data_IF_528137186401
#
_entry.id   IF_528137186401
#
_cell.length_a   1.000
_cell.length_b   1.000
_cell.length_c   1.000
_cell.angle_alpha   90.00
_cell.angle_beta   90.00
_cell.angle_gamma   90.00
#
_symmetry.space_group_name_H-M   'P 1'
#
loop_
_entity.id
_entity.type
_entity.pdbx_description
1 polymer ?
#
# COMPACT_ATOMS: atom_id res chain seq x y z
N UNK A 1 -5.24 37.46 -6.05
CA UNK A 1 -4.58 38.87 -5.01
C UNK A 1 -4.67 40.11 -6.01
N UNK A 2 -5.41 41.38 -5.41
CA UNK A 2 -5.44 42.46 -6.48
C UNK A 2 -6.33 42.69 -7.71
N UNK A 3 -7.43 42.22 -7.07
CA UNK A 3 -8.64 42.84 -7.32
C UNK A 3 -9.31 43.25 -8.85
N UNK A 4 -8.49 42.55 -10.36
CA UNK A 4 -8.98 42.86 -11.54
C UNK A 4 -8.93 41.72 -12.43
N UNK A 5 -9.72 41.61 -13.03
CA UNK A 5 -10.25 40.79 -14.14
C UNK A 5 -9.38 40.60 -15.32
N UNK A 6 -8.81 39.13 -15.07
CA UNK A 6 -7.80 38.61 -16.54
C UNK A 6 -8.62 38.44 -17.71
N UNK A 7 -9.37 39.06 -18.50
CA UNK A 7 -9.90 38.55 -19.68
C UNK A 7 -9.56 39.81 -20.95
N UNK A 8 -8.11 40.61 -20.65
CA UNK A 8 -7.81 41.45 -21.73
C UNK A 8 -5.80 41.12 -22.08
N UNK A 9 -5.05 39.70 -22.10
CA UNK A 9 -4.08 40.00 -22.64
C UNK A 9 -4.14 38.54 -23.54
N UNK A 10 -3.59 39.38 -24.98
CA UNK A 10 -3.24 38.06 -25.31
C UNK A 10 -2.07 37.66 -25.51
N UNK A 11 -1.95 35.97 -25.40
CA UNK A 11 -0.63 35.43 -25.36
C UNK A 11 -0.88 33.90 -26.52
N UNK A 12 0.49 33.86 -26.82
CA UNK A 12 0.59 32.96 -28.52
C UNK A 12 0.19 32.03 -27.91
N UNK A 13 -0.42 30.88 -29.15
CA UNK A 13 -0.04 29.00 -28.88
C UNK A 13 1.37 28.73 -29.04
N UNK A 14 1.38 27.87 -28.19
CA UNK A 14 2.36 26.43 -28.44
C UNK A 14 2.33 25.92 -27.35
N UNK A 15 2.58 24.31 -27.11
CA UNK A 15 2.54 23.61 -27.78
C UNK A 15 1.47 22.37 -26.89
N UNK A 16 0.78 21.65 -27.35
CA UNK A 16 0.09 20.35 -26.56
C UNK A 16 0.75 18.91 -26.14
N UNK A 17 1.07 19.39 -24.76
CA UNK A 17 1.22 18.26 -23.92
C UNK A 17 0.40 17.61 -22.96
N UNK A 18 0.20 16.31 -23.16
CA UNK A 18 -0.60 15.03 -22.30
C UNK A 18 -1.21 14.86 -20.90
N UNK A 19 -2.04 14.23 -21.63
CA UNK A 19 -3.36 13.54 -20.34
C UNK A 19 -2.29 13.12 -18.85
N UNK A 20 -2.91 13.59 -18.25
CA UNK A 20 -3.04 13.03 -16.48
C UNK A 20 -2.76 14.41 -15.76
N UNK A 21 -3.13 15.01 -15.23
CA UNK A 21 -2.71 16.62 -14.47
C UNK A 21 -3.97 16.96 -13.48
N UNK A 22 -4.48 16.31 -12.59
CA UNK A 22 -5.40 16.69 -12.05
C UNK A 22 -4.25 17.55 -10.62
N UNK A 23 -4.33 18.77 -11.12
CA UNK A 23 -3.45 20.01 -10.21
C UNK A 23 -4.29 20.34 -8.82
N UNK A 24 -3.49 20.77 -8.07
CA UNK A 24 -4.18 21.02 -6.07
C UNK A 24 -5.08 21.57 -6.07
N UNK A 25 -5.28 22.94 -7.32
CA UNK A 25 -6.28 23.79 -7.28
C UNK A 25 -7.77 23.75 -7.87
N UNK A 26 -7.89 22.52 -8.48
CA UNK A 26 -8.95 22.13 -8.68
C UNK A 26 -9.68 21.00 -7.75
N UNK A 27 -9.12 21.01 -6.69
CA UNK A 27 -10.00 19.86 -5.97
C UNK A 27 -10.44 20.88 -4.61
N UNK A 28 -10.61 21.77 -4.49
CA UNK A 28 -10.75 22.98 -4.12
C UNK A 28 -12.74 23.11 -4.57
N UNK A 29 -13.16 21.73 -4.73
CA UNK A 29 -14.48 21.63 -5.05
C UNK A 29 -15.63 21.90 -4.07
N UNK A 30 -15.21 22.05 -2.89
CA UNK A 30 -16.44 22.52 -1.58
C UNK A 30 -15.89 22.28 -0.14
N UNK A 31 -16.29 22.70 0.68
CA UNK A 31 -16.30 22.51 2.04
C UNK A 31 -17.17 21.48 2.31
N UNK A 32 -16.59 20.35 3.69
CA UNK A 32 -17.32 19.90 4.35
C UNK A 32 -17.41 20.44 5.83
N UNK A 33 -18.87 20.66 5.95
CA UNK A 33 -19.32 21.19 7.16
C UNK A 33 -19.54 20.05 7.99
N UNK A 34 -19.11 20.61 9.86
CA UNK A 34 -19.23 19.95 10.86
C UNK A 34 -19.96 20.85 11.72
N UNK A 35 -21.48 19.61 12.30
CA UNK A 35 -21.92 20.86 13.65
C UNK A 35 -20.77 21.00 14.61
N UNK A 36 -19.63 21.83 15.28
CA UNK A 36 -19.25 22.49 15.51
C UNK A 36 -19.48 22.71 17.48
N UNK A 37 -20.87 23.27 17.39
CA UNK A 37 -21.68 23.58 18.69
C UNK A 37 -22.05 22.71 19.48
N UNK A 38 -22.24 21.15 18.57
CA UNK A 38 -22.36 19.79 18.80
C UNK A 38 -21.37 19.41 19.30
N UNK A 39 -19.89 19.90 19.29
CA UNK A 39 -19.15 18.95 19.38
C UNK A 39 -18.71 18.08 18.16
N UNK A 40 -19.55 18.03 17.10
CA UNK A 40 -19.08 16.86 15.94
C UNK A 40 -17.18 17.68 15.47
N UNK A 41 -16.85 16.81 15.14
CA UNK A 41 -15.52 17.69 14.37
C UNK A 41 -14.44 16.48 13.69
N UNK A 42 -13.65 16.60 12.70
CA UNK A 42 -13.03 15.85 11.48
C UNK A 42 -11.85 14.99 12.68
N UNK A 43 -12.43 13.60 12.74
CA UNK A 43 -11.89 12.24 13.67
C UNK A 43 -10.75 11.64 13.09
N UNK A 44 -11.01 11.50 11.70
CA UNK A 44 -9.65 10.74 10.96
C UNK A 44 -8.02 12.07 10.70
N UNK A 45 -8.08 13.17 11.17
CA UNK A 45 -7.24 13.67 10.42
C UNK A 45 -6.15 14.43 12.20
N UNK A 46 -5.11 14.55 11.48
CA UNK A 46 -4.06 15.59 12.58
C UNK A 46 -3.61 16.46 12.44
N UNK A 47 -3.77 17.14 13.37
CA UNK A 47 -3.26 19.34 12.59
C UNK A 47 -1.84 19.18 12.88
N UNK A 48 -1.00 19.34 12.04
CA UNK A 48 0.23 19.31 11.72
C UNK A 48 0.68 20.50 11.39
N UNK A 49 0.19 22.03 11.13
CA UNK A 49 0.04 23.39 11.39
C UNK A 49 -0.93 24.02 12.18
N UNK A 50 -1.32 25.12 12.84
CA UNK A 50 -2.08 26.27 13.21
C UNK A 50 -2.70 25.44 14.61
N UNK A 51 -4.55 25.36 14.39
CA UNK A 51 -5.17 24.57 15.46
C UNK A 51 -6.31 23.96 14.55
N UNK A 52 -6.81 22.80 15.37
CA UNK A 52 -7.79 22.27 15.10
C UNK A 52 -9.29 23.38 15.06
N UNK A 53 -9.84 22.69 14.51
CA UNK A 53 -11.83 23.35 14.61
C UNK A 53 -11.95 22.61 16.10
N UNK A 54 -12.74 23.73 16.47
CA UNK A 54 -13.61 23.43 18.07
C UNK A 54 -14.98 24.31 18.18
N UNK A 55 -15.88 23.58 19.60
CA UNK A 55 -16.90 24.15 19.76
C UNK A 55 -17.01 25.89 19.35
N UNK A 56 -16.27 26.42 19.50
CA UNK A 56 -15.31 28.01 19.40
C UNK A 56 -15.74 28.65 18.06
N UNK A 57 -15.95 27.28 17.43
CA UNK A 57 -15.74 28.10 15.49
C UNK A 57 -17.05 28.11 15.30
N UNK A 58 -17.78 27.41 15.76
CA UNK A 58 -19.41 27.05 15.43
C UNK A 58 -19.74 28.65 14.68
N UNK A 59 -20.85 28.73 13.72
CA UNK A 59 -21.03 29.74 12.87
C UNK A 59 -20.28 30.30 12.45
N UNK A 60 -18.83 30.16 12.30
CA UNK A 60 -17.78 30.95 11.39
C UNK A 60 -16.92 30.86 10.83
N UNK A 61 -16.75 31.49 9.83
CA UNK A 61 -16.15 31.23 8.27
C UNK A 61 -14.38 30.50 8.23
N UNK A 62 -14.43 29.86 9.81
CA UNK A 62 -12.92 29.00 9.80
C UNK A 62 -12.94 28.01 9.37
N UNK A 63 -11.82 27.29 8.73
CA UNK A 63 -11.51 26.40 8.22
C UNK A 63 -9.96 25.89 8.38
N UNK A 64 -10.30 24.46 8.77
CA UNK A 64 -8.67 23.94 8.10
C UNK A 64 -8.50 23.20 6.92
N UNK A 65 -7.52 23.22 6.57
CA UNK A 65 -7.16 22.42 4.88
C UNK A 65 -6.11 21.62 5.08
N UNK A 66 -5.81 20.91 3.94
CA UNK A 66 -4.92 20.14 3.87
C UNK A 66 -3.94 20.76 3.56
N UNK A 67 -2.67 19.75 4.38
CA UNK A 67 -1.79 20.51 4.18
C UNK A 67 -0.60 20.31 2.73
N UNK A 68 -0.78 18.87 1.90
CA UNK A 68 -1.20 20.11 0.76
C UNK A 68 -0.67 21.40 0.30
N UNK A 69 -2.01 22.20 0.41
CA UNK A 69 -2.30 23.36 0.20
C UNK A 69 -1.19 23.93 0.74
N UNK A 70 -0.81 24.02 1.85
CA UNK A 70 0.37 24.59 2.38
C UNK A 70 1.59 25.02 1.53
N UNK A 71 1.42 24.24 0.71
CA UNK A 71 2.85 23.83 -0.84
C UNK A 71 2.45 24.65 -1.77
N UNK A 72 3.39 24.84 -2.96
CA UNK A 72 3.55 25.23 -3.79
C UNK A 72 2.57 24.81 -4.89
N UNK A 73 1.58 25.34 -5.28
CA UNK A 73 1.55 26.83 -5.79
C UNK A 73 0.58 27.49 -4.94
N UNK A 74 -0.33 27.09 -4.41
CA UNK A 74 -1.13 27.76 -2.81
C UNK A 74 -0.70 28.30 -1.86
N UNK A 75 0.78 27.75 -1.52
CA UNK A 75 1.37 28.61 -0.05
C UNK A 75 0.31 28.65 1.35
N UNK A 76 -0.75 28.20 1.05
CA UNK A 76 -1.75 28.32 2.52
C UNK A 76 -1.05 28.01 4.00
N UNK A 77 -1.11 29.16 4.77
CA UNK A 77 -0.80 29.23 5.79
C UNK A 77 -2.27 29.78 7.12
N UNK A 78 -1.69 28.90 8.07
CA UNK A 78 -2.98 29.39 9.38
C UNK A 78 -3.04 31.07 9.25
N UNK A 79 -3.73 31.81 9.25
CA UNK A 79 -4.34 33.40 9.14
C UNK A 79 -4.89 33.87 7.65
N UNK A 80 -4.36 32.53 6.31
CA UNK A 80 -4.44 32.62 4.90
C UNK A 80 -6.25 33.10 4.91
N UNK A 81 -6.89 33.70 3.91
CA UNK A 81 -8.08 33.66 3.71
C UNK A 81 -8.10 32.87 2.08
N UNK A 82 -8.96 32.37 1.90
CA UNK A 82 -9.54 31.21 0.90
C UNK A 82 -10.96 31.88 0.46
N UNK A 83 -10.89 32.13 -0.91
CA UNK A 83 -12.31 32.40 -1.68
C UNK A 83 -12.54 31.31 -2.16
N UNK A 84 -13.76 30.34 -1.93
CA UNK A 84 -14.73 29.37 -2.44
C UNK A 84 -15.81 29.73 -3.53
N UNK A 85 -15.77 29.53 -4.68
CA UNK A 85 -17.06 29.50 -5.12
C UNK A 85 -17.72 28.12 -6.04
N UNK A 86 -18.72 27.92 -5.66
CA UNK A 86 -19.18 26.92 -5.93
C UNK A 86 -19.80 27.06 -7.56
N UNK A 87 -19.60 26.43 -8.47
CA UNK A 87 -19.62 26.18 -9.78
C UNK A 87 -21.12 26.38 -10.46
N UNK A 88 -22.14 25.29 -9.73
CA UNK A 88 -23.50 24.82 -9.23
C UNK A 88 -24.34 26.06 -8.81
N UNK A 89 -24.15 26.56 -7.90
CA UNK A 89 -25.19 27.64 -7.60
C UNK A 89 -24.42 29.51 -7.48
N UNK A 90 -23.17 29.26 -7.86
CA UNK A 90 -22.45 30.66 -8.30
C UNK A 90 -21.93 31.39 -7.02
N UNK A 91 -22.86 30.92 -5.44
CA UNK A 91 -22.25 31.95 -4.48
C UNK A 91 -21.29 31.53 -4.23
N UNK A 92 -20.23 32.27 -3.78
CA UNK A 92 -18.82 32.76 -3.68
C UNK A 92 -18.88 32.82 -1.78
N UNK A 93 -18.06 32.02 -1.17
CA UNK A 93 -17.38 32.31 0.55
C UNK A 93 -16.11 32.71 1.16
N UNK A 94 -15.86 33.71 1.51
CA UNK A 94 -14.58 34.18 1.82
C UNK A 94 -13.92 32.95 3.52
N UNK A 95 -13.34 32.39 3.24
CA UNK A 95 -13.20 31.46 4.35
C UNK A 95 -11.54 31.78 4.70
N UNK A 96 -11.34 31.74 6.25
CA UNK A 96 -9.98 31.68 6.88
C UNK A 96 -9.51 30.43 7.36
N UNK A 97 -8.17 30.57 7.28
CA UNK A 97 -7.77 29.23 7.26
C UNK A 97 -6.86 29.32 8.93
N UNK A 98 -7.81 28.41 9.71
CA UNK A 98 -6.89 28.60 11.41
C UNK A 98 -5.96 27.19 11.28
N UNK A 99 -5.74 26.45 10.12
CA UNK A 99 -4.92 24.91 10.08
C UNK A 99 -5.22 24.01 9.33
N UNK A 100 -4.09 23.91 9.38
CA UNK A 100 -2.98 22.75 8.22
C UNK A 100 -3.26 21.11 9.04
N UNK A 101 -4.16 20.57 7.85
CA UNK A 101 -3.99 18.83 8.48
C UNK A 101 -3.87 18.06 7.93
N UNK A 102 -2.64 16.95 8.31
CA UNK A 102 -2.15 15.81 8.22
C UNK A 102 -3.12 14.21 7.80
N UNK A 103 -3.63 13.83 6.81
CA UNK A 103 -4.32 12.58 6.54
C UNK A 103 -3.51 11.52 7.89
N UNK A 104 -3.77 10.63 8.31
CA UNK A 104 -3.11 9.60 9.33
C UNK A 104 -3.78 8.39 9.00
N UNK A 105 -2.94 7.13 9.57
CA UNK A 105 -3.35 5.94 9.60
C UNK A 105 -3.83 5.51 7.95
N UNK A 106 -3.48 3.77 7.83
CA UNK A 106 -3.60 2.90 6.93
C UNK A 106 -4.65 3.53 6.27
N UNK A 107 -5.90 4.06 5.99
CA UNK A 107 -6.75 4.56 5.35
C UNK A 107 -6.83 5.44 4.55
N UNK A 108 -5.69 6.53 4.83
CA UNK A 108 -5.40 7.71 3.87
C UNK A 108 -5.39 7.73 3.04
N UNK A 109 -4.68 6.41 1.98
CA UNK A 109 -4.06 6.19 0.83
C UNK A 109 -5.35 6.32 0.01
N UNK A 110 -6.38 5.43 0.61
CA UNK A 110 -7.84 4.64 -0.05
C UNK A 110 -8.75 6.04 -0.29
N UNK A 111 -8.94 7.13 0.96
CA UNK A 111 -9.60 8.06 1.03
C UNK A 111 -9.06 9.30 0.53
N UNK A 112 -8.19 8.81 -0.10
CA UNK A 112 -6.99 10.60 -0.72
C UNK A 112 -7.66 11.41 -1.70
N UNK A 113 -7.91 10.47 -2.74
CA UNK A 113 -8.51 10.80 -4.57
C UNK A 113 -9.67 11.71 -4.16
N UNK A 114 -10.69 11.44 -3.14
CA UNK A 114 -12.39 11.92 -3.25
C UNK A 114 -12.36 12.35 -1.86
N UNK A 115 -11.13 12.75 -0.56
CA UNK A 115 -11.45 13.52 0.57
C UNK A 115 -11.72 14.95 0.71
N UNK A 116 -12.66 15.20 0.86
CA UNK A 116 -13.10 16.93 0.95
C UNK A 116 -11.61 17.82 1.74
N UNK A 117 -10.91 18.62 1.11
CA UNK A 117 -9.53 19.25 0.88
C UNK A 117 -9.95 20.74 2.26
N UNK A 118 -11.04 21.00 2.39
CA UNK A 118 -11.49 21.89 3.03
C UNK A 118 -12.75 21.33 4.00
N UNK A 119 -12.52 21.78 5.54
CA UNK A 119 -13.29 21.50 6.50
C UNK A 119 -13.67 22.65 7.41
N UNK A 120 -15.15 23.52 7.48
CA UNK A 120 -15.25 24.25 8.26
C UNK A 120 -16.54 23.90 9.49
N UNK A 121 -17.53 25.10 8.92
CA UNK A 121 -18.90 24.45 10.47
C UNK A 121 -19.90 24.39 9.06
N UNK A 122 -20.78 23.55 9.48
CA UNK A 122 -22.20 23.58 8.63
C UNK A 122 -22.59 24.47 8.11
N UNK A 123 -22.54 25.73 8.84
CA UNK A 123 -23.07 26.88 8.54
C UNK A 123 -22.38 27.71 6.94
N UNK A 124 -21.25 27.50 6.85
CA UNK A 124 -20.21 27.43 5.96
C UNK A 124 -20.57 26.73 4.72
N UNK A 125 -20.42 25.13 4.86
CA UNK A 125 -21.30 24.03 3.61
C UNK A 125 -22.44 24.88 3.41
N UNK A 126 -23.52 25.28 4.11
CA UNK A 126 -24.35 25.49 3.32
C UNK A 126 -24.61 27.03 2.99
N UNK A 127 -23.67 27.83 3.65
CA UNK A 127 -23.92 29.23 2.82
C UNK A 127 -23.30 28.92 1.20
N UNK A 128 -22.26 27.94 1.27
CA UNK A 128 -21.75 27.59 -0.34
C UNK A 128 -22.44 26.67 -1.07
N UNK A 129 -23.04 25.89 -0.32
CA UNK A 129 -23.91 25.05 -1.24
C UNK A 129 -25.43 25.38 -1.28
N UNK A 130 -25.90 25.97 -0.84
CA UNK A 130 -27.42 26.19 -0.86
C UNK A 130 -28.40 25.20 -0.51
N UNK A 131 -29.05 24.87 -1.63
CA UNK A 131 -30.07 24.03 -1.36
C UNK A 131 -29.67 22.61 -2.05
N UNK A 132 -28.33 22.56 -2.44
CA UNK A 132 -27.75 21.59 -3.33
C UNK A 132 -26.54 20.65 -1.92
N UNK A 133 -26.89 20.88 -0.68
CA UNK A 133 -26.27 20.55 0.09
C UNK A 133 -26.25 19.34 1.03
N UNK A 134 -25.60 18.07 -0.11
CA UNK A 134 -25.39 16.80 0.05
C UNK A 134 -25.39 16.49 1.90
N UNK A 135 -26.73 16.50 2.90
CA UNK A 135 -26.03 15.72 4.10
C UNK A 135 -25.61 14.97 4.17
N UNK A 136 -24.24 14.56 4.39
CA UNK A 136 -23.95 13.55 4.89
C UNK A 136 -23.50 12.95 6.25
N UNK A 137 -24.64 12.63 6.80
CA UNK A 137 -24.84 11.81 8.22
C UNK A 137 -23.67 10.87 8.18
N UNK A 138 -22.84 10.47 8.85
CA UNK A 138 -21.80 9.53 9.33
C UNK A 138 -22.11 9.17 10.82
N UNK A 139 -22.87 7.56 10.73
CA UNK A 139 -23.07 7.57 12.39
C UNK A 139 -22.50 5.83 12.69
N UNK A 140 -21.41 6.22 13.94
CA UNK A 140 -20.47 4.52 13.89
C UNK A 140 -21.57 3.72 14.52
N UNK A 141 -22.07 2.87 14.14
CA UNK A 141 -22.85 1.84 14.44
C UNK A 141 -21.99 0.52 14.53
N UNK A 142 -22.30 -0.20 15.79
CA UNK A 142 -21.88 -1.31 16.24
C UNK A 142 -21.80 -2.32 14.87
N UNK A 143 -20.75 -3.06 14.98
CA UNK A 143 -20.18 -4.32 13.73
C UNK A 143 -21.22 -5.33 13.66
N UNK A 144 -22.35 -5.83 14.74
CA UNK A 144 -23.50 -6.56 14.90
C UNK A 144 -24.69 -6.17 14.40
N UNK A 145 -24.55 -5.57 14.12
CA UNK A 145 -26.51 -4.91 13.67
C UNK A 145 -26.27 -3.91 12.12
N UNK A 146 -24.99 -3.83 11.66
CA UNK A 146 -25.33 -3.16 11.06
C UNK A 146 -26.27 -3.59 9.20
N UNK A 147 -26.26 -4.94 9.26
CA UNK A 147 -27.05 -5.45 7.98
C UNK A 147 -28.46 -5.45 8.06
N UNK A 148 -28.99 -5.10 9.52
CA UNK A 148 -30.55 -5.30 10.08
C UNK A 148 -30.63 -3.64 10.24
N UNK A 149 -30.02 -2.49 10.47
CA UNK A 149 -30.00 -1.60 10.61
C UNK A 149 -29.79 -1.00 9.09
N UNK A 150 -29.21 -1.08 8.06
CA UNK A 150 -29.09 -0.03 7.19
C UNK A 150 -30.38 -0.34 6.34
N UNK A 151 -30.89 -1.83 6.08
CA UNK A 151 -32.07 -2.24 5.38
C UNK A 151 -33.16 -1.16 6.37
N UNK A 152 -33.23 -0.84 7.49
CA UNK A 152 -34.21 -0.04 8.37
C UNK A 152 -34.46 1.30 7.75
N UNK A 153 -32.88 1.78 7.78
CA UNK A 153 -32.78 3.28 7.47
C UNK A 153 -32.84 3.62 6.03
N UNK A 154 -32.76 2.28 5.04
CA UNK A 154 -32.99 3.04 3.43
C UNK A 154 -34.51 2.39 3.36
N UNK A 155 -35.50 2.03 4.52
CA UNK A 155 -36.65 1.79 4.44
C UNK A 155 -37.76 3.23 5.10
N UNK A 156 -36.55 3.85 5.65
CA UNK A 156 -37.43 4.68 6.31
C UNK A 156 -37.22 6.58 5.59
N UNK A 157 -36.01 6.22 4.81
CA UNK A 157 -35.79 7.52 4.47
C UNK A 157 -35.24 6.79 2.59
N UNK A 158 -36.14 6.60 1.51
CA UNK A 158 -35.66 6.06 0.24
C UNK A 158 -35.00 7.07 -0.66
N UNK A 159 -34.70 8.12 0.07
CA UNK A 159 -33.60 8.96 -0.61
C UNK A 159 -32.64 9.17 -0.43
N UNK A 160 -31.75 8.46 0.73
CA UNK A 160 -30.87 8.22 1.37
C UNK A 160 -29.91 7.38 0.57
N UNK A 161 -29.13 7.76 0.15
CA UNK A 161 -27.44 6.85 -0.53
C UNK A 161 -26.45 6.02 0.94
N UNK A 162 -27.42 5.44 1.41
CA UNK A 162 -26.57 4.65 2.73
C UNK A 162 -25.72 3.57 2.07
N UNK A 163 -24.15 4.37 2.03
CA UNK A 163 -22.83 3.52 1.89
C UNK A 163 -22.60 2.93 3.28
N UNK A 164 -22.29 2.11 3.28
CA UNK A 164 -21.57 1.10 3.49
C UNK A 164 -20.31 0.86 3.63
N UNK A 165 -19.65 1.69 4.84
CA UNK A 165 -17.60 1.27 4.70
C UNK A 165 -17.35 -0.02 4.84
N UNK A 166 -18.31 -0.65 5.38
CA UNK A 166 -18.14 -2.11 5.79
C UNK A 166 -18.03 -2.72 4.39
N UNK A 167 -18.77 -3.03 4.12
CA UNK A 167 -18.88 -3.54 2.37
C UNK A 167 -17.74 -3.22 1.29
N UNK A 168 -17.22 -1.35 1.26
CA UNK A 168 -16.46 -1.46 0.58
C UNK A 168 -15.04 -2.54 0.80
N UNK A 169 -14.64 -2.53 2.30
CA UNK A 169 -13.69 -3.28 2.95
C UNK A 169 -13.80 -4.45 2.80
N UNK A 170 -15.42 -5.19 2.60
CA UNK A 170 -15.15 -6.50 2.25
C UNK A 170 -14.87 -6.93 0.67
N UNK A 171 -15.04 -5.79 0.00
CA UNK A 171 -14.92 -6.21 -1.46
C UNK A 171 -13.70 -5.73 -1.88
N UNK A 172 -12.95 -5.09 -0.72
CA UNK A 172 -11.40 -4.51 -1.30
C UNK A 172 -10.49 -5.80 -0.58
N UNK A 173 -10.97 -6.06 0.90
CA UNK A 173 -10.70 -7.62 1.22
C UNK A 173 -10.44 -8.76 0.30
N UNK A 174 -11.88 -8.98 -0.07
CA UNK A 174 -11.91 -9.85 -1.36
C UNK A 174 -11.15 -9.96 -2.38
N UNK A 175 -11.03 -8.66 -3.13
CA UNK A 175 -10.00 -8.22 -4.18
C UNK A 175 -8.49 -8.85 -4.08
N UNK A 176 -8.05 -7.97 -3.06
CA UNK A 176 -7.13 -8.25 -2.44
C UNK A 176 -6.29 -9.98 -1.88
N UNK A 177 -7.42 -10.51 -1.04
CA UNK A 177 -7.54 -11.85 -0.80
C UNK A 177 -7.32 -12.81 -2.07
N UNK A 178 -7.89 -12.81 -3.32
CA UNK A 178 -7.78 -12.94 -4.50
C UNK A 178 -6.65 -12.56 -5.29
N UNK A 179 -6.03 -11.51 -4.99
CA UNK A 179 -4.95 -11.08 -5.70
C UNK A 179 -3.77 -12.00 -5.26
N UNK A 180 -3.48 -12.21 -3.46
CA UNK A 180 -2.87 -12.96 -2.36
C UNK A 180 -3.01 -14.42 -2.74
N UNK A 181 -3.85 -14.87 -3.38
CA UNK A 181 -4.08 -16.43 -4.03
C UNK A 181 -3.26 -16.68 -5.21
N UNK A 182 -3.64 -15.50 -6.38
CA UNK A 182 -3.00 -15.61 -7.20
C UNK A 182 -1.54 -15.80 -7.21
N UNK A 183 -0.76 -14.43 -6.66
CA UNK A 183 0.93 -14.52 -6.21
C UNK A 183 0.95 -15.98 -5.18
N UNK A 184 0.25 -16.19 -4.33
CA UNK A 184 0.76 -17.59 -4.07
C UNK A 184 0.63 -18.68 -4.63
N UNK A 185 0.04 -18.97 -5.42
CA UNK A 185 -0.14 -20.15 -6.75
C UNK A 185 1.54 -19.72 -7.45
N UNK A 186 1.54 -18.66 -8.29
CA UNK A 186 2.41 -18.31 -8.47
C UNK A 186 4.05 -18.63 -7.77
N UNK A 187 4.15 -18.30 -6.87
CA UNK A 187 4.93 -18.45 -5.81
C UNK A 187 5.17 -19.64 -5.71
N UNK A 188 4.44 -20.94 -5.49
CA UNK A 188 3.99 -22.56 -5.29
C UNK A 188 5.00 -22.94 -7.09
N UNK A 189 4.37 -22.24 -8.30
CA UNK A 189 5.49 -22.55 -9.12
C UNK A 189 6.49 -22.40 -9.46
N UNK A 190 6.89 -21.22 -9.14
CA UNK A 190 8.57 -20.98 -9.02
C UNK A 190 9.22 -21.46 -7.75
N UNK A 191 8.55 -21.49 -6.62
CA UNK A 191 9.28 -22.66 -6.03
C UNK A 191 9.54 -24.42 -6.73
N UNK A 192 8.79 -24.74 -7.43
CA UNK A 192 8.96 -25.74 -7.88
C UNK A 192 9.93 -26.53 -8.56
N UNK A 193 9.49 -24.95 -9.81
CA UNK A 193 10.89 -24.92 -10.74
C UNK A 193 12.25 -24.69 -9.98
N UNK A 194 12.21 -23.53 -8.87
CA UNK A 194 13.47 -24.00 -8.45
C UNK A 194 14.17 -25.40 -7.91
N UNK A 195 13.44 -25.82 -6.84
CA UNK A 195 13.21 -27.30 -6.80
C UNK A 195 14.25 -28.59 -7.71
N UNK A 196 13.35 -28.07 -9.10
CA UNK A 196 13.52 -28.64 -10.12
C UNK A 196 15.22 -28.67 -10.32
N UNK A 197 15.61 -27.50 -10.51
CA UNK A 197 17.06 -26.66 -10.87
C UNK A 197 18.12 -26.79 -10.03
N UNK A 198 17.66 -26.70 -8.65
CA UNK A 198 18.71 -27.71 -7.55
C UNK A 198 18.82 -28.22 -7.79
N UNK A 199 17.38 -29.39 -8.20
CA UNK A 199 17.45 -31.19 -8.20
C UNK A 199 19.19 -31.71 -9.30
N UNK A 200 18.55 -30.62 -10.39
CA UNK A 200 19.35 -30.90 -11.79
C UNK A 200 20.88 -30.75 -11.19
N UNK A 201 20.96 -29.76 -10.62
CA UNK A 201 22.08 -28.80 -10.28
C UNK A 201 23.34 -29.90 -9.58
N UNK A 202 22.53 -30.51 -8.60
CA UNK A 202 23.66 -31.49 -7.24
C UNK A 202 23.50 -32.83 -8.04
N UNK A 203 22.56 -33.22 -9.35
CA UNK A 203 23.00 -34.86 -10.17
C UNK A 203 24.09 -34.52 -10.70
N UNK A 204 24.22 -33.41 -11.41
CA UNK A 204 24.98 -33.14 -12.11
C UNK A 204 26.76 -33.31 -11.82
N UNK A 205 26.76 -32.28 -10.30
CA UNK A 205 28.03 -32.15 -9.50
C UNK A 205 28.05 -33.88 -8.81
N UNK A 206 27.21 -34.33 -8.70
CA UNK A 206 27.48 -35.65 -8.26
C UNK A 206 27.64 -36.36 -9.11
N UNK A 207 27.72 -36.77 -10.34
CA UNK A 207 27.91 -37.26 -11.68
C UNK A 207 30.00 -37.40 -11.71
N UNK A 208 29.80 -35.83 -11.80
CA UNK A 208 31.34 -34.79 -12.23
C UNK A 208 32.31 -35.92 -10.56
N UNK A 209 31.83 -35.68 -9.39
CA UNK A 209 32.51 -36.03 -8.44
C UNK A 209 32.08 -37.59 -8.06
N UNK A 210 31.70 -38.10 -8.97
CA UNK A 210 31.42 -39.75 -8.86
C UNK A 210 33.31 -40.26 -8.79
N UNK A 211 33.95 -40.35 -9.31
CA UNK A 211 35.40 -40.39 -9.48
C UNK A 211 36.15 -40.22 -8.33
N UNK A 212 35.99 -38.99 -8.03
CA UNK A 212 36.60 -38.73 -6.42
C UNK A 212 36.22 -39.59 -5.14
N UNK A 213 34.54 -39.64 -5.06
CA UNK A 213 33.84 -40.65 -4.32
C UNK A 213 34.03 -41.94 -3.90
N UNK A 214 34.47 -42.78 -5.81
CA UNK A 214 34.93 -43.82 -6.08
C UNK A 214 35.96 -44.05 -4.81
N UNK A 215 36.95 -43.38 -5.35
CA UNK A 215 38.59 -42.91 -4.89
C UNK A 215 38.61 -42.82 -2.99
N UNK A 216 37.37 -41.86 -2.89
CA UNK A 216 37.49 -41.89 -0.91
C UNK A 216 36.83 -43.40 -0.41
N UNK A 217 35.89 -43.76 -0.98
CA UNK A 217 35.35 -45.03 -0.69
C UNK A 217 36.53 -46.33 -0.39
N UNK A 218 37.26 -46.40 -1.37
CA UNK A 218 38.43 -47.49 -1.22
C UNK A 218 38.93 -47.18 -0.06
N UNK A 219 39.54 -45.90 0.51
CA UNK A 219 40.33 -45.66 1.57
C UNK A 219 39.21 -45.84 2.43
N UNK A 220 38.20 -46.47 2.51
CA UNK A 220 37.00 -46.36 4.00
C UNK A 220 35.79 -45.63 4.25
N UNK A 221 35.61 -44.74 3.23
CA UNK A 221 34.76 -43.33 3.65
C UNK A 221 33.41 -43.73 3.08
N UNK A 222 32.53 -43.61 4.25
CA UNK A 222 30.56 -43.96 4.05
C UNK A 222 30.20 -43.29 3.49
N UNK A 223 29.23 -43.70 2.51
CA UNK A 223 28.48 -43.14 1.99
C UNK A 223 27.64 -41.52 2.59
N UNK A 224 27.76 -41.60 3.71
CA UNK A 224 26.88 -40.69 4.48
C UNK A 224 27.66 -39.38 4.58
N UNK A 225 29.11 -39.20 4.48
CA UNK A 225 30.23 -38.33 4.30
C UNK A 225 29.83 -37.51 3.25
N UNK A 226 29.71 -38.18 2.42
CA UNK A 226 29.49 -37.57 0.61
C UNK A 226 27.91 -36.59 0.45
N UNK A 227 26.77 -37.28 1.32
CA UNK A 227 25.52 -36.65 1.03
C UNK A 227 25.46 -35.55 2.21
N UNK A 228 26.39 -35.48 3.48
CA UNK A 228 26.56 -34.50 3.98
C UNK A 228 27.26 -33.09 3.28
N UNK A 229 28.79 -33.15 2.83
CA UNK A 229 29.12 -32.49 2.16
C UNK A 229 28.21 -31.91 0.86
N UNK A 230 27.95 -32.64 0.24
CA UNK A 230 26.80 -31.95 -0.80
C UNK A 230 25.52 -31.08 -0.11
N UNK A 231 24.99 -31.61 1.07
CA UNK A 231 23.88 -30.98 1.87
C UNK A 231 24.38 -29.51 1.93
N UNK A 232 26.11 -29.31 2.68
CA UNK A 232 26.56 -28.25 3.27
C UNK A 232 26.84 -27.26 2.02
N UNK A 233 27.27 -27.44 0.92
CA UNK A 233 27.47 -27.04 -0.12
C UNK A 233 26.27 -26.18 -0.48
N UNK A 234 25.55 -26.82 -0.83
CA UNK A 234 24.36 -26.41 -1.37
C UNK A 234 23.60 -25.37 -0.48
N UNK A 235 23.32 -26.02 1.32
CA UNK A 235 23.05 -25.03 1.83
C UNK A 235 23.00 -23.71 1.92
N UNK A 236 24.94 -23.88 2.62
CA UNK A 236 25.51 -22.51 1.80
C UNK A 236 25.20 -21.82 0.75
N UNK A 237 25.35 -22.27 -0.20
CA UNK A 237 24.86 -21.55 -1.56
C UNK A 237 23.16 -20.97 -1.21
N UNK A 238 22.17 -21.84 -0.98
CA UNK A 238 21.27 -21.48 -0.59
C UNK A 238 20.83 -20.44 0.16
N UNK A 239 22.14 -20.16 1.43
CA UNK A 239 21.62 -19.14 2.44
C UNK A 239 22.11 -17.78 1.55
N UNK A 240 23.50 -17.80 1.18
CA UNK A 240 23.96 -17.26 0.21
C UNK A 240 22.86 -16.37 -0.97
N UNK A 241 22.31 -17.24 -1.03
CA UNK A 241 21.81 -16.79 -2.52
C UNK A 241 20.33 -15.88 -1.69
N UNK A 242 19.60 -16.92 -0.80
CA UNK A 242 18.64 -16.05 -0.18
C UNK A 242 19.21 -14.70 0.54
N UNK A 243 19.98 -14.88 1.27
CA UNK A 243 20.42 -13.67 2.05
C UNK A 243 20.82 -12.34 0.92
N UNK A 244 21.44 -12.75 -0.46
CA UNK A 244 21.14 -11.34 -1.68
C UNK A 244 20.20 -11.11 -1.95
N UNK A 245 19.09 -12.52 -1.89
CA UNK A 245 17.55 -11.82 -2.22
C UNK A 245 16.87 -10.75 -1.53
N UNK A 246 16.74 -11.24 -0.11
CA UNK A 246 16.40 -10.10 0.96
C UNK A 246 16.87 -9.09 0.75
N UNK A 247 18.19 -8.69 0.69
CA UNK A 247 18.98 -7.38 0.83
C UNK A 247 18.10 -6.58 -0.36
N UNK A 248 18.52 -7.89 -1.90
CA UNK A 248 17.89 -6.85 -3.17
C UNK A 248 16.59 -6.19 -3.04
N UNK A 249 15.35 -7.21 -2.29
CA UNK A 249 14.53 -7.09 -2.79
C UNK A 249 14.05 -5.74 -1.54
N UNK A 250 15.03 -5.75 -0.28
CA UNK A 250 15.08 -4.77 0.60
C UNK A 250 15.09 -3.06 -0.10
N UNK A 251 16.25 -2.98 -0.61
CA UNK A 251 16.63 -2.13 -1.59
C UNK A 251 15.41 -1.64 -2.67
N UNK A 252 15.11 -2.33 -3.39
CA UNK A 252 14.44 -2.22 -4.37
C UNK A 252 13.03 -1.37 -3.90
N UNK A 253 12.55 -1.49 -2.35
CA UNK A 253 11.67 -1.10 -1.94
C UNK A 253 11.83 -0.38 -1.31
N UNK A 254 13.28 0.03 -0.63
CA UNK A 254 13.24 1.15 -0.19
C UNK A 254 13.29 2.30 -1.20
N UNK A 255 13.92 2.51 -2.36
CA UNK A 255 14.06 3.46 -3.60
C UNK A 255 12.58 3.34 -3.84
N UNK A 256 11.52 2.53 -4.19
CA UNK A 256 10.38 2.45 -4.67
C UNK A 256 9.40 3.90 -3.21
N UNK A 257 9.74 3.14 -2.00
CA UNK A 257 9.42 3.87 -1.10
C UNK A 257 9.39 5.07 -1.04
N UNK A 258 10.58 5.71 -1.00
CA UNK A 258 11.21 7.27 -1.77
C UNK A 258 10.26 7.82 -2.51
N UNK A 259 10.41 7.30 -4.08
CA UNK A 259 10.10 7.26 -5.22
C UNK A 259 8.58 7.99 -5.81
N UNK A 260 7.77 6.61 -5.24
CA UNK A 260 6.47 6.54 -5.89
C UNK A 260 5.40 6.45 -4.42
N UNK A 261 5.79 6.06 -3.36
CA UNK A 261 4.72 5.73 -2.10
C UNK A 261 4.80 6.87 -1.07
N UNK A 262 5.66 7.35 -0.74
CA UNK A 262 5.65 8.72 0.51
C UNK A 262 5.61 7.84 2.06
N UNK A 263 5.65 6.82 1.63
CA UNK A 263 5.19 5.99 3.19
C UNK A 263 5.96 4.90 3.46
N UNK A 264 6.87 4.89 4.78
CA UNK A 264 7.95 3.96 4.93
C UNK A 264 7.19 2.60 5.22
N UNK A 265 7.51 1.96 4.19
CA UNK A 265 7.13 0.31 3.71
C UNK A 265 8.14 -0.43 4.86
N UNK A 266 7.34 -1.06 5.48
CA UNK A 266 7.54 -1.79 6.92
C UNK A 266 8.73 -2.91 7.21
N UNK A 267 10.16 -3.28 6.92
CA UNK A 267 10.92 -3.84 6.76
C UNK A 267 10.64 -4.72 8.00
N UNK A 268 10.00 -6.21 8.29
CA UNK A 268 10.32 -7.04 9.65
C UNK A 268 11.73 -7.76 9.69
N UNK A 269 12.66 -7.89 10.21
CA UNK A 269 14.01 -8.52 10.41
C UNK A 269 13.11 -9.63 10.35
N UNK A 270 12.39 -10.13 11.28
CA UNK A 270 11.82 -11.47 11.68
C UNK A 270 11.23 -12.09 10.74
N UNK A 271 10.61 -11.73 9.54
CA UNK A 271 9.72 -12.75 8.64
C UNK A 271 11.03 -12.62 7.52
N UNK A 272 11.68 -11.69 7.34
CA UNK A 272 13.08 -11.77 6.51
C UNK A 272 14.17 -13.04 7.04
N UNK A 273 14.01 -13.48 8.73
CA UNK A 273 15.12 -14.34 8.77
C UNK A 273 14.07 -15.61 8.49
N UNK A 274 12.69 -16.05 8.68
CA UNK A 274 11.85 -16.77 8.07
C UNK A 274 12.05 -17.38 7.15
N UNK A 275 11.81 -16.37 6.20
CA UNK A 275 12.16 -16.44 4.65
C UNK A 275 12.96 -17.08 4.03
N UNK A 276 14.54 -16.54 4.46
CA UNK A 276 15.80 -17.06 4.56
C UNK A 276 15.84 -18.77 5.23
N UNK A 277 16.01 -18.82 6.27
CA UNK A 277 15.67 -20.20 6.69
C UNK A 277 14.90 -20.94 5.84
N UNK A 278 13.49 -20.61 5.36
CA UNK A 278 12.69 -21.40 4.53
C UNK A 278 13.08 -21.85 3.54
N UNK A 279 13.94 -20.85 2.52
CA UNK A 279 14.69 -20.95 1.33
C UNK A 279 16.13 -21.88 1.73
N UNK A 280 16.66 -21.66 2.49
CA UNK A 280 18.06 -22.84 3.05
C UNK A 280 17.51 -23.90 3.43
N UNK A 281 16.07 -24.30 4.01
CA UNK A 281 15.39 -25.48 4.45
C UNK A 281 15.28 -26.34 2.99
N UNK A 282 14.09 -25.88 1.99
CA UNK A 282 13.95 -26.29 0.58
C UNK A 282 15.10 -26.58 0.09
N UNK A 283 16.22 -26.25 -0.01
CA UNK A 283 17.21 -26.41 -0.68
C UNK A 283 18.21 -27.28 -0.14
N UNK A 284 18.39 -27.42 1.22
CA UNK A 284 19.37 -28.58 1.96
C UNK A 284 17.88 -29.65 1.67
N UNK A 285 16.65 -29.82 2.04
CA UNK A 285 16.20 -31.29 1.72
C UNK A 285 16.55 -31.76 0.38
N UNK A 286 16.31 -30.53 -0.63
CA UNK A 286 16.20 -31.43 -1.71
C UNK A 286 17.42 -31.57 -2.19
N UNK A 287 18.45 -30.73 -2.02
CA UNK A 287 19.81 -31.54 -2.05
C UNK A 287 20.19 -33.28 -1.38
N UNK A 288 19.56 -33.02 -0.05
CA UNK A 288 19.72 -34.24 0.80
C UNK A 288 19.17 -35.48 0.08
N UNK A 289 17.50 -35.47 -0.29
CA UNK A 289 16.54 -36.60 -1.18
C UNK A 289 17.65 -36.58 -2.14
N UNK A 290 17.86 -35.47 -3.35
CA UNK A 290 18.89 -36.11 -4.89
C UNK A 290 20.06 -36.80 -4.35
N UNK A 291 21.21 -36.33 -2.99
CA UNK A 291 22.48 -37.00 -3.29
C UNK A 291 22.34 -38.20 -2.35
N UNK A 292 21.02 -38.74 -1.65
CA UNK A 292 20.61 -39.81 -0.84
C UNK A 292 20.28 -40.87 -1.78
N UNK A 293 19.70 -40.85 -3.10
CA UNK A 293 19.14 -41.25 -3.98
C UNK A 293 20.51 -41.55 -4.99
N UNK A 294 21.26 -40.75 -5.54
CA UNK A 294 21.74 -40.79 -6.51
C UNK A 294 23.45 -42.03 -5.84
N UNK A 295 23.82 -41.56 -4.50
CA UNK A 295 24.65 -42.39 -3.74
C UNK A 295 24.41 -43.93 -3.80
N UNK A 296 22.63 -44.28 -3.70
CA UNK A 296 22.28 -45.75 -3.91
C UNK A 296 22.43 -46.64 -5.25
N UNK A 297 23.05 -45.53 -6.45
CA UNK A 297 22.18 -46.09 -7.73
C UNK A 297 23.54 -46.75 -8.64
N UNK A 298 24.73 -46.73 -7.86
CA UNK A 298 26.06 -46.77 -8.86
C UNK A 298 27.33 -47.25 -8.32
N UNK A 299 26.77 -48.70 -7.58
CA UNK A 299 28.21 -49.76 -7.67
C UNK A 299 28.08 -50.33 -8.62
N UNK A 300 26.81 -51.14 -9.43
CA UNK A 300 26.82 -52.18 -10.37
C UNK A 300 26.62 -51.70 -11.68
N UNK A 301 25.90 -50.57 -12.12
CA UNK A 301 26.12 -50.47 -13.56
C UNK A 301 27.45 -49.66 -13.96
N UNK A 302 28.45 -49.29 -13.23
CA UNK A 302 29.81 -48.95 -13.67
C UNK A 302 30.77 -50.30 -14.22
N UNK A 303 30.38 -51.23 -13.88
CA UNK A 303 31.23 -52.31 -14.37
C UNK A 303 30.72 -53.59 -15.32
N UNK A 304 29.46 -52.92 -15.82
CA UNK A 304 28.82 -53.72 -17.23
C UNK A 304 28.95 -53.07 -18.51
N UNK A 305 29.90 -52.09 -18.89
CA UNK A 305 30.29 -51.70 -19.92
C UNK A 305 31.45 -51.46 -19.81
N UNK A 306 32.80 -51.76 -19.09
CA UNK A 306 33.74 -52.25 -19.66
C UNK A 306 34.25 -53.55 -20.32
#
# INVERSE_FOLDING_TARGET
IDGNPLAATPVPAAPAEPQDGIGPLRALNGVTGYDLGAGAGPTAVRIVEGRALGPSDAGTDNVVVDAALGRTPALLGPGSTITLADSSTGNRLTLTVVGLYGRSGPRALLTSRYSPRVFGDVGAARALGGGTVETVLSMTIASDRLDADSVALQRADPGALVANVNDLTVVVRTVLDNLLLVLTVVTAMVVLAGIAVVANSVTLALLERAREVAMLRSVGFGPSHVVTLVVLEYGLAGFLASAAGVISIATALAILSRQALQTPVAFSAGISAVLVAAAVLVTAVTSWVVARGGAWAHPAAALRNS
#
